data_IF_935595869474
#
_entry.id   IF_935595869474
#
_cell.length_a   1.000
_cell.length_b   1.000
_cell.length_c   1.000
_cell.angle_alpha   90.00
_cell.angle_beta   90.00
_cell.angle_gamma   90.00
#
_symmetry.space_group_name_H-M   'P 1'
#
loop_
_entity.id
_entity.type
_entity.pdbx_description
1 polymer ?
#
# COMPACT_ATOMS: atom_id res chain seq x y z
N UNK A 1 46.46 -0.51 45.67
CA UNK A 1 46.14 0.34 43.91
C UNK A 1 46.05 -0.44 43.39
N UNK A 2 44.75 -0.15 42.76
CA UNK A 2 44.38 -0.05 41.36
C UNK A 2 44.50 -1.04 40.44
N UNK A 3 43.25 -1.49 39.93
CA UNK A 3 42.48 -1.08 39.29
C UNK A 3 42.05 -1.22 38.38
N UNK A 4 41.07 -2.18 37.47
CA UNK A 4 40.88 -2.55 36.20
C UNK A 4 39.50 -2.86 35.90
N UNK A 5 38.65 -2.62 35.91
CA UNK A 5 37.36 -2.93 35.47
C UNK A 5 37.03 -2.80 33.91
N UNK A 6 36.91 -4.17 33.36
CA UNK A 6 37.19 -4.27 31.78
C UNK A 6 35.31 -4.32 31.71
N UNK A 7 35.12 -3.22 31.60
CA UNK A 7 33.30 -2.80 31.10
C UNK A 7 33.41 -3.46 29.76
N UNK A 8 32.71 -4.05 29.36
CA UNK A 8 32.16 -4.10 28.42
C UNK A 8 31.38 -3.16 27.70
N UNK A 9 32.08 -2.51 26.46
CA UNK A 9 31.29 -1.25 26.01
C UNK A 9 29.67 -2.57 24.94
N UNK A 10 28.76 -2.38 25.67
CA UNK A 10 27.81 -2.47 24.60
C UNK A 10 27.85 -1.59 23.66
N UNK A 11 27.72 -3.02 22.41
CA UNK A 11 27.59 -2.46 21.12
C UNK A 11 26.23 -2.12 21.42
N UNK A 12 25.92 -0.83 20.74
CA UNK A 12 24.64 -0.76 20.44
C UNK A 12 24.12 -1.55 19.01
N UNK A 13 22.81 -2.19 19.23
CA UNK A 13 22.73 -2.98 17.94
C UNK A 13 22.56 -1.89 16.81
N UNK A 14 23.20 -2.32 15.96
CA UNK A 14 23.58 -1.63 14.60
C UNK A 14 22.08 -1.13 13.98
N UNK A 15 20.89 -0.68 14.55
CA UNK A 15 19.86 -0.54 13.25
C UNK A 15 20.11 -0.82 12.15
N UNK A 16 20.15 -1.78 11.41
CA UNK A 16 20.11 -2.24 9.87
C UNK A 16 18.80 -0.81 9.16
N UNK A 17 19.23 -0.03 8.72
CA UNK A 17 18.61 0.85 8.49
C UNK A 17 17.99 -0.01 6.78
N UNK A 18 16.82 -0.29 6.70
CA UNK A 18 16.13 -1.26 5.93
C UNK A 18 16.28 -1.07 4.29
N UNK A 19 17.34 -1.57 3.77
CA UNK A 19 17.87 -1.06 2.60
C UNK A 19 16.53 -1.24 1.76
N UNK A 20 16.35 -0.14 1.17
CA UNK A 20 15.05 -0.38 0.11
C UNK A 20 15.22 -1.20 -1.06
N UNK A 21 14.27 -1.62 -1.52
CA UNK A 21 14.19 -2.87 -3.01
C UNK A 21 15.58 -2.24 -3.98
N UNK A 22 15.14 -0.78 -4.18
CA UNK A 22 16.01 -0.06 -5.09
C UNK A 22 16.87 0.54 -4.40
N UNK A 23 17.90 0.38 -3.74
CA UNK A 23 19.00 1.33 -2.99
C UNK A 23 20.38 1.13 -4.16
N UNK A 24 20.08 -0.22 -4.85
CA UNK A 24 21.52 -0.35 -5.88
C UNK A 24 21.17 0.12 -7.20
N UNK A 25 20.30 0.48 -7.30
CA UNK A 25 19.72 1.00 -9.29
C UNK A 25 20.22 2.42 -8.91
N UNK A 26 20.14 2.63 -10.46
CA UNK A 26 20.68 3.91 -10.98
C UNK A 26 19.43 4.82 -10.64
N UNK A 27 18.05 4.43 -10.44
CA UNK A 27 16.54 5.14 -10.69
C UNK A 27 16.54 5.02 -8.84
N UNK A 28 17.48 4.94 -7.84
CA UNK A 28 16.92 5.15 -6.45
C UNK A 28 16.67 6.31 -5.92
N UNK A 29 17.62 7.71 -6.51
CA UNK A 29 16.81 9.06 -6.02
C UNK A 29 15.51 9.23 -6.24
N UNK A 30 15.24 8.60 -7.48
CA UNK A 30 13.60 9.26 -7.91
C UNK A 30 12.91 8.42 -7.08
N UNK A 31 13.49 6.96 -6.83
CA UNK A 31 12.37 6.04 -5.96
C UNK A 31 12.20 6.74 -4.67
N UNK A 32 13.74 7.14 -3.62
CA UNK A 32 13.34 7.92 -2.48
C UNK A 32 12.21 8.96 -2.27
N UNK A 33 12.89 10.29 -3.87
CA UNK A 33 11.69 10.72 -3.67
C UNK A 33 10.66 11.03 -3.57
N UNK A 34 9.82 9.93 -4.34
CA UNK A 34 8.42 9.63 -5.00
C UNK A 34 8.29 8.67 -3.05
N UNK A 35 8.65 7.86 -2.56
CA UNK A 35 8.45 7.34 -1.31
C UNK A 35 8.44 8.49 -0.15
N UNK A 36 9.20 9.25 0.01
CA UNK A 36 9.52 10.22 0.50
C UNK A 36 8.07 11.25 0.59
N UNK A 37 7.81 11.99 -0.61
CA UNK A 37 6.85 12.57 -1.14
C UNK A 37 5.41 11.77 -0.47
N UNK A 38 5.46 10.60 -0.78
CA UNK A 38 4.20 9.93 -0.61
C UNK A 38 3.49 9.71 1.07
N UNK A 39 5.21 9.33 1.87
CA UNK A 39 4.51 9.67 3.26
C UNK A 39 4.66 11.11 3.91
N UNK A 40 4.75 12.15 3.28
CA UNK A 40 4.58 13.45 3.59
C UNK A 40 3.01 13.66 3.13
N UNK A 41 2.42 13.22 1.86
CA UNK A 41 1.18 13.79 1.62
C UNK A 41 0.17 12.66 2.37
N UNK A 42 0.72 11.15 3.16
CA UNK A 42 -0.49 10.65 3.56
C UNK A 42 -1.23 11.28 4.35
N UNK A 43 -0.69 11.63 5.46
CA UNK A 43 -1.75 12.41 6.29
C UNK A 43 -2.69 13.56 5.49
N UNK A 44 -2.27 14.30 4.47
CA UNK A 44 -3.13 15.20 3.49
C UNK A 44 -4.38 14.75 3.07
N UNK A 45 -4.16 13.27 3.06
CA UNK A 45 -4.93 12.22 1.66
C UNK A 45 -6.55 12.82 2.24
N UNK A 46 -6.43 12.36 3.91
CA UNK A 46 -7.98 12.73 3.90
C UNK A 46 -7.90 13.34 5.79
N UNK A 47 -8.23 14.52 5.88
CA UNK A 47 -7.93 15.03 6.89
C UNK A 47 -9.45 15.55 6.80
N UNK A 48 -9.82 15.62 8.34
CA UNK A 48 -11.44 16.09 8.71
C UNK A 48 -11.10 16.92 9.04
N UNK A 49 -12.01 18.30 8.89
CA UNK A 49 -12.09 19.81 9.61
C UNK A 49 -12.32 19.81 11.22
N UNK A 50 -10.97 20.62 11.83
CA UNK A 50 -11.42 20.41 13.39
C UNK A 50 -11.40 19.17 14.12
N UNK A 51 -10.81 18.14 13.08
CA UNK A 51 -10.12 17.04 13.82
C UNK A 51 -8.78 16.17 13.55
N UNK A 52 -8.58 16.91 11.75
CA UNK A 52 -6.87 16.54 12.11
C UNK A 52 -7.11 15.33 10.81
N UNK A 53 -5.97 14.65 10.50
CA UNK A 53 -6.08 13.25 9.84
C UNK A 53 -6.57 12.22 10.15
N UNK A 54 -7.44 11.86 9.48
CA UNK A 54 -8.00 10.47 9.83
C UNK A 54 -7.59 8.94 9.52
N UNK A 55 -6.93 8.64 10.88
CA UNK A 55 -6.21 7.43 10.73
C UNK A 55 -6.70 6.50 9.35
N UNK A 56 -8.06 6.07 9.36
CA UNK A 56 -8.73 5.17 8.86
C UNK A 56 -9.09 5.48 7.55
N UNK A 57 -9.09 6.21 7.05
CA UNK A 57 -9.47 6.44 5.89
C UNK A 57 -7.75 6.93 5.12
N UNK A 58 -6.54 7.08 6.12
CA UNK A 58 -5.17 7.44 5.27
C UNK A 58 -4.68 6.15 5.45
N UNK A 59 -5.31 5.04 6.20
CA UNK A 59 -4.47 3.97 6.10
C UNK A 59 -5.61 2.92 4.86
N UNK A 60 -6.99 3.35 4.56
CA UNK A 60 -7.33 3.08 3.49
C UNK A 60 -6.31 3.60 2.26
N UNK A 61 -6.49 4.85 2.13
CA UNK A 61 -5.84 5.42 1.07
C UNK A 61 -4.40 4.93 0.06
N UNK A 62 -3.93 4.55 1.63
CA UNK A 62 -2.28 3.78 1.12
C UNK A 62 -2.17 2.43 1.02
N UNK A 63 -3.48 1.78 1.33
CA UNK A 63 -3.33 0.34 0.90
C UNK A 63 -4.40 0.37 -0.48
N UNK A 64 -5.42 0.89 -0.87
CA UNK A 64 -5.11 1.11 -2.26
C UNK A 64 -4.38 1.83 -3.37
N UNK A 65 -4.09 2.53 -3.09
CA UNK A 65 -3.13 3.29 -3.77
C UNK A 65 -1.79 1.70 -4.12
N UNK A 66 -1.61 0.95 -3.06
CA UNK A 66 -0.90 0.25 -3.01
C UNK A 66 -0.91 -1.17 -3.84
N UNK A 67 -2.61 -1.13 -4.18
CA UNK A 67 -3.38 -2.23 -4.81
C UNK A 67 -3.48 -1.57 -6.44
N UNK A 68 -3.63 -0.33 -6.65
CA UNK A 68 -3.55 0.10 -7.44
C UNK A 68 -2.25 -0.10 -8.53
N UNK A 69 -1.06 0.33 -7.61
CA UNK A 69 0.49 0.69 -8.20
C UNK A 69 0.40 -0.88 -8.82
N UNK A 70 0.23 -2.21 -7.73
CA UNK A 70 0.80 -3.33 -8.08
C UNK A 70 0.00 -3.82 -9.37
N UNK A 71 -1.66 -3.30 -9.94
CA UNK A 71 -2.22 -4.33 -10.74
C UNK A 71 -1.73 -2.71 -12.04
N UNK A 72 -1.28 -1.78 -11.82
CA UNK A 72 -0.74 -1.13 -13.37
C UNK A 72 0.64 -1.71 -13.60
N UNK A 73 2.03 -2.04 -12.62
CA UNK A 73 2.94 -2.43 -13.04
C UNK A 73 2.40 -4.17 -13.67
N UNK A 74 1.91 -4.72 -12.78
CA UNK A 74 1.22 -6.02 -13.46
C UNK A 74 1.10 -6.15 -15.21
N UNK A 75 -0.01 -5.12 -15.12
CA UNK A 75 -0.52 -4.87 -16.44
C UNK A 75 0.91 -4.49 -17.91
N UNK A 76 1.38 -3.32 -17.45
CA UNK A 76 2.42 -3.41 -17.98
C UNK A 76 3.26 -4.37 -18.31
N UNK A 77 3.48 -4.92 -17.33
CA UNK A 77 4.62 -6.39 -17.71
C UNK A 77 4.06 -7.19 -18.33
N UNK A 78 2.32 -7.36 -18.72
CA UNK A 78 2.04 -8.50 -19.78
C UNK A 78 1.85 -7.95 -21.11
N UNK A 79 1.35 -6.37 -20.98
CA UNK A 79 1.67 -5.46 -22.62
C UNK A 79 2.71 -5.32 -22.71
N UNK A 80 4.09 -5.59 -22.47
CA UNK A 80 5.61 -5.49 -22.65
C UNK A 80 6.11 -7.05 -23.32
N UNK A 81 5.09 -8.15 -22.90
CA UNK A 81 5.23 -9.61 -23.16
C UNK A 81 6.14 -9.87 -22.10
N UNK A 82 6.72 -9.23 -20.94
CA UNK A 82 7.57 -9.61 -20.24
C UNK A 82 6.96 -10.59 -18.97
N UNK A 83 5.57 -11.14 -18.62
CA UNK A 83 4.86 -11.72 -18.10
C UNK A 83 3.41 -12.02 -18.44
N UNK A 84 3.17 -13.28 -18.41
CA UNK A 84 2.15 -13.93 -19.22
C UNK A 84 0.73 -13.40 -18.63
N UNK A 85 -0.50 -13.42 -19.27
CA UNK A 85 -1.66 -13.28 -18.50
C UNK A 85 -2.48 -14.71 -17.51
N UNK A 86 -1.74 -15.57 -18.19
CA UNK A 86 -2.36 -17.12 -17.44
C UNK A 86 -2.43 -16.68 -15.90
N UNK A 87 -3.94 -17.23 -15.84
CA UNK A 87 -4.24 -17.10 -13.92
C UNK A 87 -5.20 -15.89 -13.85
N UNK A 88 -5.18 -15.12 -14.83
CA UNK A 88 -6.37 -13.82 -14.49
C UNK A 88 -7.47 -13.91 -15.05
N UNK A 89 -8.63 -13.76 -14.44
CA UNK A 89 -9.90 -13.62 -14.74
C UNK A 89 -10.51 -12.46 -15.01
N UNK A 90 -11.77 -12.23 -15.84
CA UNK A 90 -12.52 -11.05 -15.58
C UNK A 90 -13.56 -11.61 -15.04
N UNK A 91 -14.07 -10.70 -14.22
CA UNK A 91 -15.90 -11.05 -13.77
C UNK A 91 -16.60 -9.58 -13.83
N UNK A 92 -17.61 -9.70 -14.69
CA UNK A 92 -18.89 -8.57 -14.66
C UNK A 92 -19.75 -8.76 -13.55
N UNK A 93 -19.77 -7.39 -12.84
CA UNK A 93 -20.86 -7.39 -12.20
C UNK A 93 -22.36 -7.11 -12.91
N UNK A 94 -23.61 -7.71 -11.98
CA UNK A 94 -24.67 -7.20 -12.62
C UNK A 94 -24.65 -5.95 -13.41
N UNK A 95 -24.25 -4.66 -12.82
CA UNK A 95 -24.32 -3.31 -13.06
C UNK A 95 -23.53 -3.26 -14.33
N UNK A 96 -22.41 -4.02 -15.13
CA UNK A 96 -21.80 -4.11 -16.14
C UNK A 96 -20.24 -3.43 -15.43
N UNK A 97 -19.79 -3.42 -14.10
CA UNK A 97 -18.62 -2.86 -13.99
C UNK A 97 -17.55 -4.38 -13.93
N UNK A 98 -16.40 -4.39 -14.63
CA UNK A 98 -15.52 -5.27 -14.27
C UNK A 98 -14.19 -4.96 -13.77
N UNK A 99 -14.37 -6.53 -12.95
CA UNK A 99 -12.95 -6.40 -11.48
C UNK A 99 -12.23 -8.15 -12.60
N UNK A 100 -10.91 -7.49 -12.12
CA UNK A 100 -9.89 -8.96 -12.34
C UNK A 100 -9.29 -9.12 -11.61
N UNK A 101 -9.25 -10.69 -11.52
CA UNK A 101 -9.16 -11.74 -10.23
C UNK A 101 -8.13 -12.38 -10.59
N UNK A 102 -6.99 -12.88 -9.98
CA UNK A 102 -5.93 -13.71 -10.05
C UNK A 102 -4.45 -13.97 -9.17
N UNK A 103 -4.35 -15.14 -9.09
CA UNK A 103 -2.49 -15.73 -8.57
C UNK A 103 -1.71 -14.16 -9.01
N UNK A 104 -1.64 -13.60 -10.28
CA UNK A 104 -0.98 -12.92 -9.88
C UNK A 104 -0.70 -11.66 -9.84
N UNK A 105 -1.96 -11.02 -9.95
CA UNK A 105 -2.15 -9.89 -9.10
C UNK A 105 -2.13 -10.37 -7.40
N UNK A 106 -2.94 -11.10 -7.06
CA UNK A 106 -2.70 -11.16 -5.90
C UNK A 106 -1.14 -11.90 -5.04
N UNK A 107 -0.20 -12.42 -6.02
CA UNK A 107 1.15 -12.63 -5.24
C UNK A 107 1.73 -11.40 -5.29
N UNK A 108 1.25 -10.67 -5.85
CA UNK A 108 2.07 -8.68 -5.69
C UNK A 108 1.83 -8.40 -4.33
N UNK A 109 0.79 -8.73 -4.23
CA UNK A 109 -0.11 -8.05 -2.67
C UNK A 109 0.46 -8.99 -1.69
N UNK A 110 0.74 -10.58 -1.55
CA UNK A 110 0.91 -10.80 -0.25
C UNK A 110 2.46 -11.62 0.10
N UNK A 111 3.24 -11.56 -1.17
CA UNK A 111 4.65 -12.45 -1.00
C UNK A 111 5.60 -11.48 -2.10
N UNK A 112 6.51 -11.85 -1.23
CA UNK A 112 7.52 -10.76 -1.39
C UNK A 112 8.50 -11.59 -2.77
N UNK A 113 9.10 -11.01 -3.97
CA UNK A 113 9.38 -11.55 -5.00
C UNK A 113 10.47 -10.81 -4.93
N UNK A 114 11.89 -10.69 -4.71
CA UNK A 114 13.16 -10.38 -5.02
C UNK A 114 13.57 -10.39 -6.61
N UNK A 115 13.16 -11.10 -7.12
CA UNK A 115 13.20 -10.99 -8.93
C UNK A 115 12.60 -9.65 -9.55
N UNK A 116 11.84 -9.34 -8.88
CA UNK A 116 11.27 -7.85 -9.33
C UNK A 116 10.73 -7.00 -8.03
N UNK A 117 11.84 -6.89 -7.13
CA UNK A 117 12.06 -6.07 -6.58
C UNK A 117 10.72 -5.42 -5.77
N UNK A 118 9.71 -6.75 -5.49
CA UNK A 118 8.65 -6.76 -4.86
C UNK A 118 8.74 -7.32 -3.16
N UNK A 119 8.54 -6.68 -2.35
CA UNK A 119 8.11 -6.98 -0.92
C UNK A 119 6.75 -7.53 -0.28
N UNK A 120 6.03 -7.51 -1.11
CA UNK A 120 4.50 -7.96 -0.76
C UNK A 120 3.76 -6.75 0.00
N UNK A 121 2.77 -6.28 -0.38
CA UNK A 121 1.89 -5.36 0.50
C UNK A 121 1.90 -6.65 2.54
N UNK A 122 1.51 -7.60 2.16
CA UNK A 122 1.18 -8.31 3.38
C UNK A 122 1.99 -8.91 4.32
N UNK A 123 3.63 -9.15 4.08
CA UNK A 123 4.95 -9.20 4.75
C UNK A 123 5.48 -7.67 5.19
N UNK A 124 5.38 -6.63 4.68
CA UNK A 124 5.23 -5.46 5.00
C UNK A 124 4.53 -4.80 6.27
N UNK A 125 3.02 -4.79 5.75
CA UNK A 125 2.13 -4.14 6.96
C UNK A 125 2.05 -4.84 7.73
N UNK A 126 1.75 -6.28 7.97
CA UNK A 126 1.74 -7.81 9.26
C UNK A 126 3.12 -7.18 9.83
N UNK A 127 4.36 -6.93 9.36
CA UNK A 127 5.96 -6.43 9.91
C UNK A 127 5.79 -5.07 10.44
N UNK A 128 5.08 -4.51 10.10
CA UNK A 128 4.32 -3.09 10.65
C UNK A 128 3.67 -3.30 12.15
N UNK A 129 2.60 -3.97 12.11
CA UNK A 129 1.73 -4.15 12.67
C UNK A 129 2.78 -5.02 14.64
N UNK A 130 3.42 -6.09 13.76
CA UNK A 130 3.81 -6.48 14.67
C UNK A 130 5.04 -5.99 15.76
N UNK A 131 5.74 -4.76 14.91
CA UNK A 131 6.45 -3.57 15.52
C UNK A 131 5.05 -3.11 16.22
N UNK A 132 4.57 -2.61 16.30
CA UNK A 132 3.20 -1.62 17.00
C UNK A 132 2.79 -2.66 18.20
N UNK A 133 3.37 -4.05 18.72
CA UNK A 133 3.20 -4.61 19.77
C UNK A 133 2.05 -6.02 19.75
N UNK A 134 1.55 -6.14 18.22
CA UNK A 134 0.79 -7.04 18.33
C UNK A 134 1.25 -8.68 18.36
N UNK A 135 0.80 -9.41 19.20
CA UNK A 135 1.10 -10.65 18.64
C UNK A 135 1.34 -11.47 17.30
N UNK A 136 2.13 -12.07 16.57
CA UNK A 136 1.74 -12.85 15.29
C UNK A 136 0.43 -13.89 15.10
N UNK A 137 0.05 -14.59 15.73
CA UNK A 137 -1.44 -15.26 16.04
C UNK A 137 -2.61 -14.31 16.32
N UNK A 138 -2.33 -13.36 16.63
CA UNK A 138 -3.57 -12.07 16.70
C UNK A 138 -3.65 -11.02 15.39
N UNK A 139 -2.40 -11.39 14.03
CA UNK A 139 -2.62 -10.93 13.14
C UNK A 139 -4.06 -11.13 12.11
N UNK A 140 -4.41 -10.63 11.52
CA UNK A 140 -5.67 -10.75 11.07
C UNK A 140 -5.35 -11.83 9.70
N UNK A 141 -6.70 -12.64 9.78
CA UNK A 141 -6.15 -14.16 8.57
C UNK A 141 -6.18 -13.43 7.32
N UNK A 142 -5.16 -13.31 6.35
CA UNK A 142 -4.81 -12.93 5.37
C UNK A 142 -6.28 -13.35 4.22
N UNK A 143 -6.45 -14.97 4.39
CA UNK A 143 -7.26 -15.56 3.50
C UNK A 143 -8.90 -14.96 3.40
N UNK A 144 -9.10 -14.39 5.27
CA UNK A 144 -10.02 -14.17 5.28
C UNK A 144 -10.15 -12.38 4.56
N UNK A 145 -9.37 -11.90 4.34
CA UNK A 145 -8.90 -10.74 3.94
C UNK A 145 -9.52 -10.54 2.69
N UNK A 146 -9.06 -11.46 2.33
CA UNK A 146 -9.96 -11.42 0.38
C UNK A 146 -10.62 -12.18 0.59
N UNK A 147 -11.09 -13.13 1.87
CA UNK A 147 -12.98 -13.73 1.50
C UNK A 147 -13.72 -12.47 1.32
N UNK A 148 -13.61 -12.14 2.49
CA UNK A 148 -14.47 -10.74 3.23
C UNK A 148 -14.27 -9.29 1.76
N UNK A 149 -13.39 -8.99 1.33
CA UNK A 149 -13.85 -7.76 0.24
C UNK A 149 -14.43 -8.92 -1.43
N UNK A 150 -13.89 -10.22 -1.26
CA UNK A 150 -14.56 -10.97 -2.39
C UNK A 150 -16.47 -10.91 -2.35
N UNK A 151 -16.61 -11.35 -1.04
CA UNK A 151 -17.88 -11.53 -0.78
C UNK A 151 -18.35 -10.42 -0.76
N UNK A 152 -18.10 -8.95 -0.48
CA UNK A 152 -19.12 -8.10 -0.32
C UNK A 152 -18.95 -6.81 -2.20
N UNK A 153 -18.36 -7.62 -3.25
CA UNK A 153 -18.72 -7.27 -4.65
C UNK A 153 -20.15 -7.34 -5.02
N UNK A 154 -20.32 -6.31 -5.75
CA UNK A 154 -21.88 -6.21 -5.67
C UNK A 154 -23.03 -5.98 -4.98
N UNK A 155 -22.16 -5.94 -3.88
CA UNK A 155 -23.22 -5.35 -2.39
C UNK A 155 -22.97 -3.98 -2.04
N UNK A 156 -23.84 -3.71 -1.15
CA UNK A 156 -24.22 -2.14 -0.68
C UNK A 156 -22.67 -2.18 0.27
N UNK A 157 -21.92 -2.87 0.74
CA UNK A 157 -20.84 -2.57 1.40
C UNK A 157 -19.39 -2.75 0.78
N UNK A 158 -19.50 -3.03 -0.74
CA UNK A 158 -18.83 -2.93 -1.87
C UNK A 158 -17.49 -1.81 -1.86
N UNK A 159 -16.35 -2.00 -1.30
CA UNK A 159 -15.69 -1.28 -1.21
C UNK A 159 -15.04 -0.59 0.10
N UNK A 160 -16.08 -0.78 0.90
CA UNK A 160 -15.78 -1.06 2.56
C UNK A 160 -14.91 -1.87 3.21
N UNK A 161 -14.38 -1.25 3.68
CA UNK A 161 -13.16 -2.39 5.18
C UNK A 161 -14.20 -2.80 5.96
N UNK A 162 -14.22 -4.21 6.29
CA UNK A 162 -15.07 -4.72 7.15
C UNK A 162 -14.10 -3.99 8.61
N UNK A 163 -14.82 -3.46 9.79
CA UNK A 163 -14.05 -2.83 10.59
C UNK A 163 -15.01 -2.31 11.85
N UNK A 164 -14.83 -2.75 13.03
CA UNK A 164 -16.08 -2.07 14.15
C UNK A 164 -16.86 -1.04 13.80
N UNK A 165 -17.82 -0.64 14.26
CA UNK A 165 -18.44 0.53 14.47
C UNK A 165 -17.24 1.78 15.08
N UNK A 166 -17.54 2.63 14.44
CA UNK A 166 -16.60 3.94 14.85
C UNK A 166 -14.86 3.74 13.99
N UNK A 167 -14.65 2.72 13.47
CA UNK A 167 -12.81 2.74 13.18
C UNK A 167 -13.02 1.89 11.29
N UNK A 168 -14.86 3.10 10.46
CA UNK A 168 -15.13 2.84 9.54
C UNK A 168 -14.24 4.01 8.65
N UNK A 169 -13.53 3.84 7.60
CA UNK A 169 -12.78 4.97 6.99
C UNK A 169 -14.25 5.92 6.50
N UNK A 170 -13.76 7.51 6.12
CA UNK A 170 -14.93 8.26 6.11
C UNK A 170 -15.39 8.09 4.72
N UNK A 171 -15.17 7.58 3.13
CA UNK A 171 -15.69 7.01 2.19
C UNK A 171 -15.17 5.37 1.73
N UNK A 172 -15.80 4.80 0.85
CA UNK A 172 -15.41 3.70 0.00
C UNK A 172 -13.97 3.76 -0.42
N UNK A 173 -13.45 2.71 -0.71
CA UNK A 173 -12.09 2.01 -1.54
C UNK A 173 -12.38 2.93 -2.69
N UNK A 174 -13.16 2.79 -3.39
CA UNK A 174 -13.27 3.51 -4.38
C UNK A 174 -13.36 4.97 -4.42
N UNK A 175 -14.04 5.69 -3.75
CA UNK A 175 -14.11 7.20 -3.71
C UNK A 175 -13.14 7.53 -3.15
N UNK A 176 -12.48 7.15 -2.05
CA UNK A 176 -10.97 7.38 -1.58
C UNK A 176 -9.88 7.36 -2.60
N UNK A 177 -9.88 6.05 -3.43
CA UNK A 177 -9.00 5.90 -4.44
C UNK A 177 -8.92 6.83 -5.55
N UNK A 178 -10.23 7.29 -6.09
CA UNK A 178 -10.73 7.98 -7.28
C UNK A 178 -10.13 9.52 -6.83
N UNK A 179 -10.21 10.01 -5.62
CA UNK A 179 -9.54 11.02 -5.22
C UNK A 179 -8.05 10.84 -5.24
N UNK A 180 -7.42 9.87 -4.38
CA UNK A 180 -5.88 9.95 -4.25
C UNK A 180 -5.01 9.02 -5.35
N UNK A 181 -5.15 8.50 -5.97
CA UNK A 181 -4.86 8.24 -7.01
C UNK A 181 -4.04 9.37 -8.21
N UNK A 182 -5.22 10.08 -8.75
CA UNK A 182 -4.59 11.18 -9.30
C UNK A 182 -3.05 12.28 -8.49
N UNK A 183 -3.10 11.67 -7.17
CA UNK A 183 -1.97 12.72 -6.32
C UNK A 183 -0.63 11.47 -6.10
N UNK A 184 -1.24 10.26 -6.17
CA UNK A 184 -0.19 9.19 -6.13
C UNK A 184 0.82 8.92 -7.54
N UNK A 185 0.31 9.16 -8.82
CA UNK A 185 0.29 9.47 -9.86
C UNK A 185 1.51 10.39 -9.98
N UNK A 186 0.76 11.71 -9.85
CA UNK A 186 1.65 13.14 -9.65
C UNK A 186 2.85 12.64 -9.30
N UNK A 187 2.75 12.20 -7.68
CA UNK A 187 4.27 11.87 -6.81
C UNK A 187 5.17 10.93 -7.85
N UNK A 188 4.70 9.73 -8.25
CA UNK A 188 4.99 8.46 -9.33
C UNK A 188 6.33 8.97 -10.40
N UNK A 189 5.24 9.65 -10.63
CA UNK A 189 5.38 10.16 -12.52
C UNK A 189 6.57 11.53 -12.13
N UNK A 190 6.19 11.93 -11.05
CA UNK A 190 6.83 13.87 -10.84
C UNK A 190 6.59 14.49 -11.64
N UNK A 191 5.06 14.06 -12.18
CA UNK A 191 5.08 15.58 -13.37
C UNK A 191 3.68 15.93 -12.71
N UNK A 192 4.33 17.25 -12.15
CA UNK A 192 3.66 18.41 -11.50
C UNK A 192 3.06 19.20 -12.48
N UNK A 193 2.23 20.15 -12.63
CA UNK A 193 1.74 21.22 -13.66
C UNK A 193 2.76 21.79 -14.05
N UNK A 194 3.51 22.60 -13.20
CA UNK A 194 4.33 23.83 -13.65
C UNK A 194 5.67 23.28 -14.14
N UNK A 195 5.99 22.38 -13.54
CA UNK A 195 7.37 21.61 -14.30
C UNK A 195 8.01 20.03 -13.88
N UNK A 196 8.85 19.34 -14.44
CA UNK A 196 8.89 18.08 -13.85
C UNK A 196 9.51 17.93 -12.72
N UNK A 197 9.68 17.32 -11.65
CA UNK A 197 10.31 16.92 -10.47
C UNK A 197 12.20 16.67 -10.91
N UNK A 198 12.80 16.94 -9.85
CA UNK A 198 14.05 17.17 -9.88
C UNK A 198 14.51 15.85 -10.28
N UNK A 199 13.80 14.71 -10.12
CA UNK A 199 14.54 13.25 -10.23
C UNK A 199 13.45 12.77 -11.57
N UNK A 200 13.09 13.27 -12.01
CA UNK A 200 12.02 11.99 -13.42
C UNK A 200 11.22 10.93 -12.18
N UNK A 201 10.72 10.63 -13.39
CA UNK A 201 9.35 9.39 -12.69
C UNK A 201 10.14 8.49 -12.43
N UNK A 202 9.77 7.73 -11.23
CA UNK A 202 10.37 7.05 -11.00
C UNK A 202 9.78 5.49 -11.73
N UNK A 203 10.18 4.34 -11.80
CA UNK A 203 10.00 3.40 -12.86
C UNK A 203 8.70 2.79 -12.61
N UNK A 204 7.55 2.60 -13.48
CA UNK A 204 6.60 1.63 -13.57
C UNK A 204 6.64 0.18 -12.14
N UNK A 205 7.65 -0.32 -12.69
CA UNK A 205 7.92 -1.75 -12.09
C UNK A 205 8.51 -1.37 -10.54
N UNK A 206 8.69 -0.54 -10.40
CA UNK A 206 8.88 -0.43 -8.71
C UNK A 206 8.10 0.68 -8.20
N UNK A 207 6.77 0.82 -8.81
CA UNK A 207 5.37 1.89 -7.89
C UNK A 207 4.87 0.97 -6.94
N UNK A 208 4.78 -0.55 -6.53
CA UNK A 208 4.10 -1.29 -6.01
C UNK A 208 5.37 -1.61 -4.66
N UNK A 209 6.70 -1.41 -5.16
CA UNK A 209 7.60 -1.35 -3.98
C UNK A 209 7.24 -0.33 -2.66
N UNK A 210 7.26 0.74 -4.25
CA UNK A 210 7.62 2.29 -3.42
C UNK A 210 6.34 2.40 -2.30
N UNK A 211 4.92 2.30 -3.24
CA UNK A 211 3.39 1.97 -2.81
C UNK A 211 3.84 1.28 -1.36
N UNK A 212 4.11 0.08 -1.45
CA UNK A 212 3.98 -0.95 -0.23
C UNK A 212 4.51 -0.14 1.06
N UNK A 213 6.13 0.37 0.70
CA UNK A 213 6.65 0.68 1.86
C UNK A 213 6.61 1.53 2.45
N UNK A 214 5.58 2.76 1.58
CA UNK A 214 5.08 3.89 2.23
C UNK A 214 4.25 3.13 3.62
N UNK A 215 3.26 2.17 3.28
CA UNK A 215 1.88 2.15 4.47
C UNK A 215 3.00 1.76 5.63
N UNK A 216 4.11 1.49 5.97
CA UNK A 216 4.60 0.50 7.27
C UNK A 216 4.80 2.06 7.83
N UNK A 217 5.46 2.91 8.02
CA UNK A 217 5.92 4.21 8.96
C UNK A 217 4.59 5.26 9.37
N UNK A 218 3.49 5.01 8.30
CA UNK A 218 1.77 5.30 8.48
C UNK A 218 0.85 4.46 9.40
N UNK A 219 0.91 2.87 9.15
CA UNK A 219 0.73 2.24 10.22
C UNK A 219 1.24 2.44 11.41
N UNK A 220 2.51 2.36 11.46
CA UNK A 220 3.08 2.33 12.73
C UNK A 220 2.74 3.79 13.77
N UNK A 221 2.24 4.68 12.99
CA UNK A 221 2.27 5.84 13.24
C UNK A 221 0.51 6.43 14.19
N UNK A 222 0.07 5.80 13.07
CA UNK A 222 -1.44 5.17 13.19
C UNK A 222 -1.83 4.57 14.92
N UNK A 223 -0.83 3.00 15.10
CA UNK A 223 -1.07 2.75 15.85
C UNK A 223 -1.47 2.96 17.48
N UNK A 224 -1.17 4.67 17.91
CA UNK A 224 -1.35 5.78 18.82
C UNK A 224 -2.53 5.55 18.95
N UNK A 225 -3.89 5.99 17.74
CA UNK A 225 -5.01 6.61 17.87
C UNK A 225 -5.96 5.19 17.31
N UNK A 226 -5.52 3.80 16.51
CA UNK A 226 -6.00 2.90 15.72
C UNK A 226 -5.43 1.75 16.36
N UNK A 227 -6.43 0.37 16.99
CA UNK A 227 -5.58 -0.71 16.83
C UNK A 227 -5.06 -1.49 15.64
N UNK A 228 -3.72 -1.53 15.50
CA UNK A 228 -3.13 -2.11 14.50
C UNK A 228 -3.48 -3.22 13.77
N UNK A 229 -4.12 -4.10 14.42
CA UNK A 229 -5.15 -4.93 13.94
C UNK A 229 -5.86 -4.89 13.03
N UNK A 230 -6.85 -3.87 13.33
CA UNK A 230 -7.53 -2.83 12.31
C UNK A 230 -7.01 -2.42 11.13
N UNK A 231 -6.40 -1.58 11.72
CA UNK A 231 -5.49 -0.92 10.94
C UNK A 231 -5.30 -1.96 9.58
N UNK A 232 -3.75 -2.82 10.01
CA UNK A 232 -3.87 -3.64 8.85
C UNK A 232 -5.10 -4.05 8.05
N UNK A 233 -6.19 -4.82 8.61
CA UNK A 233 -7.08 -4.88 7.61
C UNK A 233 -7.86 -4.00 7.34
N UNK A 234 -7.77 -3.15 7.50
CA UNK A 234 -8.25 -1.85 6.34
C UNK A 234 -7.29 -1.79 5.33
N UNK A 235 -5.54 -1.86 5.55
CA UNK A 235 -4.98 -1.43 4.26
C UNK A 235 -5.25 -2.71 3.37
N UNK A 236 -5.34 -3.57 3.73
CA UNK A 236 -5.30 -4.76 2.86
C UNK A 236 -6.65 -5.38 2.47
N UNK A 237 -7.85 -4.74 3.03
CA UNK A 237 -8.88 -4.78 1.99
C UNK A 237 -8.98 -3.71 1.11
N UNK A 238 -8.73 -2.65 1.56
CA UNK A 238 -8.28 -1.74 0.33
C UNK A 238 -7.81 -2.19 -0.89
N UNK A 239 -6.27 -2.61 -0.41
CA UNK A 239 -5.32 -3.04 -1.49
C UNK A 239 -6.02 -3.86 -2.06
N UNK A 240 -6.73 -4.81 -1.72
CA UNK A 240 -7.23 -6.09 -2.15
C UNK A 240 -8.13 -5.59 -3.52
N UNK A 241 -9.14 -4.84 -2.83
CA UNK A 241 -10.10 -4.37 -3.70
C UNK A 241 -9.73 -3.40 -4.73
N UNK A 242 -8.99 -2.47 -4.46
CA UNK A 242 -8.05 -1.59 -5.71
C UNK A 242 -7.12 -2.54 -6.67
N UNK A 243 -6.58 -3.25 -6.09
CA UNK A 243 -6.42 -4.74 -7.23
C UNK A 243 -6.70 -4.84 -8.41
N UNK A 244 -8.16 -4.96 -8.09
CA UNK A 244 -9.01 -5.71 -9.22
C UNK A 244 -9.67 -4.81 -10.03
N UNK A 245 -10.05 -3.28 -9.53
CA UNK A 245 -10.30 -2.33 -10.08
C UNK A 245 -10.10 -2.13 -11.69
N UNK A 246 -10.21 -1.81 -13.14
CA UNK A 246 -9.68 -1.10 -13.80
C UNK A 246 -9.66 0.59 -13.78
N UNK A 247 -8.08 0.44 -13.95
CA UNK A 247 -7.85 2.16 -13.70
C UNK A 247 -8.39 3.45 -14.73
N UNK A 248 -9.18 2.90 -15.38
CA UNK A 248 -9.94 3.89 -16.59
C UNK A 248 -11.46 3.91 -16.12
N UNK A 249 -11.67 3.02 -14.80
CA UNK A 249 -13.17 3.15 -14.22
C UNK A 249 -12.89 4.50 -13.29
N UNK A 250 -11.91 4.86 -13.14
CA UNK A 250 -11.49 6.05 -12.21
C UNK A 250 -11.90 7.18 -13.01
N UNK A 251 -11.73 6.87 -14.21
CA UNK A 251 -11.55 8.35 -14.76
C UNK A 251 -12.62 8.86 -15.37
N UNK A 252 -13.88 8.33 -14.90
CA UNK A 252 -15.36 8.64 -15.81
C UNK A 252 -15.88 9.18 -15.15
N UNK A 253 -15.37 9.58 -13.34
CA UNK A 253 -16.18 10.35 -12.13
C UNK A 253 -15.94 11.53 -12.14
N UNK A 254 -16.09 12.65 -13.41
CA UNK A 254 -15.71 13.90 -13.11
C UNK A 254 -17.64 14.54 -13.38
#
# INVERSE_FOLDING_TARGET
MLGRLFGRKKEKPATRQADFPWSNLTEAGACNLAFGDLVNHATGFYFIEGRGPHAESTLAALGAIAGMAARVALFERIASGERSPEGLNTATLDDGRQFTFGDPLNLLLTQADPSIHSLGLWPVAAGATLQAGVAEHELPDLGEQFAIVTRRLGTPDEGWPDTPEGNRPAASTHDILARVWPIAKTILTQSYHDKPGPLGPAPLRLWPAITTIAVSPILGRTAAVLDPRIGLAIVMQSAIYASKLDPAALETGS
#
